data_IF_756143834534
#
_entry.id   IF_756143834534
#
_cell.length_a   1.000
_cell.length_b   1.000
_cell.length_c   1.000
_cell.angle_alpha   90.00
_cell.angle_beta   90.00
_cell.angle_gamma   90.00
#
_symmetry.space_group_name_H-M   'P 1'
#
loop_
_entity.id
_entity.type
_entity.pdbx_description
1 polymer ?
#
# COMPACT_ATOMS: atom_id res chain seq x y z
N UNK A 1 24.77 -8.08 -12.37
CA UNK A 1 23.24 -8.34 -12.83
C UNK A 1 22.55 -7.99 -14.14
N UNK A 2 22.16 -8.82 -14.60
CA UNK A 2 21.37 -8.69 -15.44
C UNK A 2 20.37 -7.47 -15.43
N UNK A 3 20.28 -6.96 -16.42
CA UNK A 3 19.47 -5.57 -16.69
C UNK A 3 17.83 -5.75 -16.63
N UNK A 4 17.31 -4.86 -15.43
CA UNK A 4 15.25 -5.67 -15.53
C UNK A 4 15.27 -5.01 -16.58
N UNK A 5 14.12 -5.67 -17.43
CA UNK A 5 13.63 -5.24 -18.67
C UNK A 5 12.78 -3.95 -18.34
N UNK A 6 12.72 -2.84 -18.84
CA UNK A 6 12.24 -1.62 -19.10
C UNK A 6 10.24 -1.57 -19.29
N UNK A 7 9.76 -1.82 -18.43
CA UNK A 7 8.04 -2.12 -19.42
C UNK A 7 8.25 -1.24 -20.09
N UNK A 8 7.38 -1.58 -21.27
CA UNK A 8 7.00 -0.95 -22.51
C UNK A 8 5.76 0.14 -22.59
N UNK A 9 4.83 0.00 -21.21
CA UNK A 9 4.24 1.11 -21.01
C UNK A 9 4.66 1.98 -20.22
N UNK A 10 4.44 3.14 -19.61
CA UNK A 10 4.39 4.30 -18.86
C UNK A 10 3.25 3.71 -17.65
N UNK A 11 2.22 2.94 -18.03
CA UNK A 11 1.09 3.21 -16.89
C UNK A 11 1.27 1.02 -17.02
N UNK A 12 0.58 1.04 -15.66
CA UNK A 12 0.57 -0.99 -15.55
C UNK A 12 -0.96 -1.19 -16.24
N UNK A 13 -1.71 -0.26 -16.58
CA UNK A 13 -3.37 -0.38 -17.45
C UNK A 13 -2.61 -0.40 -19.00
N UNK A 14 -3.08 -1.30 -19.59
CA UNK A 14 -2.97 -1.45 -21.46
C UNK A 14 -4.29 -0.35 -21.73
N UNK A 15 -5.75 -0.35 -21.14
CA UNK A 15 -6.29 0.30 -21.32
C UNK A 15 -7.17 1.03 -20.16
N UNK A 16 -7.26 2.51 -20.86
CA UNK A 16 -8.29 3.29 -19.72
C UNK A 16 -9.35 3.00 -19.12
N UNK A 17 -9.68 1.90 -19.24
CA UNK A 17 -10.90 1.47 -18.46
C UNK A 17 -10.39 0.13 -17.20
N UNK A 18 -9.39 0.01 -17.69
CA UNK A 18 -8.72 -1.13 -16.56
C UNK A 18 -8.27 0.47 -15.46
N UNK A 19 -7.92 1.45 -15.61
CA UNK A 19 -7.78 2.50 -15.00
C UNK A 19 -8.93 3.08 -14.20
N UNK A 20 -10.20 3.27 -14.84
CA UNK A 20 -11.45 3.39 -14.39
C UNK A 20 -11.67 2.65 -13.02
N UNK A 21 -11.58 1.04 -13.49
CA UNK A 21 -12.60 0.35 -12.13
C UNK A 21 -11.01 0.33 -11.14
N UNK A 22 -9.91 0.90 -11.25
CA UNK A 22 -9.27 0.72 -10.00
C UNK A 22 -9.81 2.01 -8.86
N UNK A 23 -9.99 3.27 -9.85
CA UNK A 23 -10.29 4.47 -9.25
C UNK A 23 -11.46 4.27 -8.33
N UNK A 24 -12.71 3.28 -9.32
CA UNK A 24 -14.30 3.33 -8.85
C UNK A 24 -14.23 2.45 -7.68
N UNK A 25 -13.20 1.35 -7.88
CA UNK A 25 -13.38 0.33 -6.79
C UNK A 25 -12.79 0.89 -5.02
N UNK A 26 -11.57 1.61 -5.55
CA UNK A 26 -10.47 2.15 -4.60
C UNK A 26 -11.53 3.43 -4.16
N UNK A 27 -12.70 3.83 -4.86
CA UNK A 27 -13.48 4.72 -4.01
C UNK A 27 -14.72 4.50 -3.35
N UNK A 28 -15.19 2.89 -3.34
CA UNK A 28 -15.60 2.12 -2.65
C UNK A 28 -15.35 1.63 -1.62
N UNK A 29 -14.05 1.19 -1.63
CA UNK A 29 -13.18 1.10 -0.74
C UNK A 29 -12.90 1.97 0.37
N UNK A 30 -12.82 3.09 0.28
CA UNK A 30 -12.54 4.06 1.15
C UNK A 30 -13.85 4.44 1.27
N UNK A 31 -14.98 4.36 1.09
CA UNK A 31 -16.42 5.06 1.41
C UNK A 31 -17.20 4.20 2.35
N UNK A 32 -17.17 2.56 2.12
CA UNK A 32 -17.39 1.85 3.15
C UNK A 32 -16.39 1.52 4.24
N UNK A 33 -14.71 2.33 4.52
CA UNK A 33 -13.53 1.81 5.46
C UNK A 33 -13.21 0.30 5.03
N UNK A 34 -13.21 -0.60 3.71
CA UNK A 34 -12.99 -1.37 3.91
C UNK A 34 -11.15 -1.52 3.93
N UNK A 35 -10.71 -2.37 5.18
CA UNK A 35 -9.43 -2.79 5.10
C UNK A 35 -9.25 -4.62 4.74
N UNK A 36 -8.39 -4.52 3.25
CA UNK A 36 -7.96 -5.71 2.73
C UNK A 36 -6.63 -6.65 3.88
N UNK A 37 -7.16 -7.69 4.10
CA UNK A 37 -6.36 -8.48 4.84
C UNK A 37 -4.74 -8.77 4.45
N UNK A 38 -4.19 -9.48 5.24
CA UNK A 38 -2.78 -9.89 4.52
C UNK A 38 -1.74 -8.57 4.46
N UNK A 39 -2.04 -7.39 4.43
CA UNK A 39 -1.06 -6.26 4.38
C UNK A 39 -0.48 -5.21 5.53
N UNK A 40 -1.00 -6.78 6.84
CA UNK A 40 -0.59 -5.88 8.12
C UNK A 40 -1.10 -4.26 8.39
N UNK A 41 -1.97 -4.01 8.01
CA UNK A 41 -3.05 -2.77 8.31
C UNK A 41 -4.41 -2.65 8.78
N UNK A 42 -4.74 -4.57 9.26
CA UNK A 42 -6.03 -4.50 10.52
C UNK A 42 -5.51 -4.87 11.65
N UNK A 43 -6.28 -3.95 12.43
CA UNK A 43 -5.81 -4.08 13.93
C UNK A 43 -5.65 -5.59 14.66
N UNK A 44 -6.23 -6.68 14.34
CA UNK A 44 -5.95 -8.25 13.86
C UNK A 44 -4.31 -8.21 13.76
N UNK A 45 -3.77 -7.79 12.70
CA UNK A 45 -2.45 -7.84 12.16
C UNK A 45 -1.24 -7.43 12.74
N UNK A 46 -1.70 -6.17 13.80
CA UNK A 46 -0.66 -5.32 14.61
C UNK A 46 -0.06 -6.25 15.63
N UNK A 47 1.43 -6.62 15.95
CA UNK A 47 2.07 -7.29 16.93
C UNK A 47 1.61 -6.60 18.44
N UNK A 48 1.64 -5.55 18.57
CA UNK A 48 1.33 -4.51 20.00
C UNK A 48 -0.56 -4.50 20.19
N UNK A 49 -1.15 -4.90 18.96
CA UNK A 49 -2.70 -4.34 18.91
C UNK A 49 -2.69 -3.17 18.43
N UNK A 50 -1.60 -2.47 18.21
CA UNK A 50 -1.78 -0.90 17.69
C UNK A 50 -0.72 -0.58 16.56
N UNK A 51 -1.46 0.40 16.04
CA UNK A 51 -0.88 0.51 14.40
C UNK A 51 0.54 1.12 14.38
N UNK A 52 1.76 0.73 14.13
CA UNK A 52 2.95 0.99 14.22
C UNK A 52 3.56 2.26 13.91
N UNK A 53 3.90 3.18 14.68
CA UNK A 53 4.31 4.57 14.72
C UNK A 53 5.39 4.94 14.99
N UNK A 54 6.89 3.88 14.77
CA UNK A 54 7.70 3.84 14.86
C UNK A 54 8.58 3.02 13.18
N UNK A 55 9.28 3.29 12.77
CA UNK A 55 9.99 2.40 12.10
C UNK A 55 11.62 2.52 12.30
N UNK A 56 12.55 1.51 12.13
CA UNK A 56 13.85 1.65 12.51
C UNK A 56 14.52 1.35 11.14
N UNK A 57 15.30 2.12 10.29
CA UNK A 57 16.07 3.11 9.21
C UNK A 57 17.45 2.63 9.61
N UNK A 58 17.99 1.31 8.31
CA UNK A 58 19.57 0.99 8.74
C UNK A 58 20.23 1.69 7.75
N UNK A 59 21.00 2.74 8.48
CA UNK A 59 21.78 4.01 7.39
C UNK A 59 23.26 3.96 8.15
N UNK A 60 24.09 3.32 6.79
CA UNK A 60 25.49 3.25 6.99
C UNK A 60 25.57 2.17 7.49
N UNK A 61 24.59 0.95 8.61
CA UNK A 61 25.63 0.64 9.59
C UNK A 61 24.74 0.95 11.14
N UNK A 62 24.22 2.04 10.82
CA UNK A 62 23.41 2.73 12.49
C UNK A 62 21.95 2.14 12.00
N UNK A 63 21.32 2.10 13.25
CA UNK A 63 19.71 2.10 13.37
C UNK A 63 19.58 3.13 13.66
N UNK A 64 18.38 4.15 12.85
CA UNK A 64 17.93 5.18 12.99
C UNK A 64 16.35 4.91 13.25
N UNK A 65 15.53 5.13 14.36
CA UNK A 65 14.73 4.97 14.48
C UNK A 65 14.23 6.34 14.62
N UNK A 66 12.72 6.22 13.40
CA UNK A 66 11.81 7.26 12.84
C UNK A 66 10.23 7.12 13.60
N UNK A 67 10.19 8.39 13.84
CA UNK A 67 8.96 8.61 14.49
C UNK A 67 7.95 8.81 12.99
N UNK A 68 6.18 8.17 13.07
CA UNK A 68 5.45 7.56 12.00
C UNK A 68 4.22 8.43 12.69
N UNK A 69 3.86 10.03 12.25
CA UNK A 69 2.53 10.67 13.43
C UNK A 69 1.87 9.70 12.53
N UNK A 70 1.05 8.88 13.51
CA UNK A 70 -0.37 8.05 13.32
C UNK A 70 -1.30 8.96 12.06
N UNK A 71 -1.28 10.17 12.37
CA UNK A 71 -2.97 11.04 11.88
C UNK A 71 -2.44 11.05 10.42
N UNK A 72 -1.34 10.93 9.81
CA UNK A 72 -0.63 11.00 8.52
C UNK A 72 -0.57 9.56 7.93
N UNK A 73 0.27 8.92 8.57
CA UNK A 73 0.66 7.62 7.94
C UNK A 73 -0.12 6.45 8.21
N UNK A 74 -0.96 6.37 8.56
CA UNK A 74 -1.95 5.51 9.15
C UNK A 74 -2.95 6.00 7.64
N UNK A 75 -3.91 7.19 7.38
CA UNK A 75 -4.69 6.77 6.61
C UNK A 75 -4.10 6.76 5.14
N UNK A 76 -2.84 6.83 5.25
CA UNK A 76 -2.45 6.75 3.80
C UNK A 76 -1.43 5.67 3.54
N UNK A 77 -1.33 4.52 4.46
CA UNK A 77 -0.90 3.11 4.60
C UNK A 77 -2.51 2.51 4.08
N UNK A 78 -3.57 2.91 4.81
CA UNK A 78 -4.81 2.55 4.04
C UNK A 78 -5.33 2.02 2.99
N UNK A 79 -5.10 3.56 2.51
CA UNK A 79 -5.62 4.20 0.71
C UNK A 79 -4.06 2.99 -0.02
N UNK A 80 -3.07 2.92 0.51
CA UNK A 80 -1.69 2.11 0.02
C UNK A 80 -2.80 0.92 -0.40
N UNK A 81 -2.60 0.37 0.63
CA UNK A 81 -2.90 -0.85 1.02
C UNK A 81 -4.51 -1.63 0.22
N UNK A 82 -5.59 -0.69 0.26
CA UNK A 82 -7.19 -0.67 -1.07
C UNK A 82 -6.29 -0.74 -2.35
N UNK A 83 -5.85 0.01 -2.64
CA UNK A 83 -5.03 0.44 -3.99
C UNK A 83 -4.58 -1.22 -4.43
N UNK A 84 -3.39 -1.76 -3.58
CA UNK A 84 -2.39 -2.43 -3.96
C UNK A 84 -3.88 -3.94 -4.16
N UNK A 85 -4.43 -4.13 -2.95
CA UNK A 85 -5.07 -5.33 -3.50
C UNK A 85 -6.42 -5.31 -4.34
N UNK A 86 -6.92 -4.18 -4.89
CA UNK A 86 -7.08 -4.43 -5.94
C UNK A 86 -6.26 -4.33 -7.21
N UNK A 87 -5.43 -3.60 -6.90
CA UNK A 87 -4.11 -4.15 -8.55
C UNK A 87 -3.27 -5.61 -8.62
N UNK A 88 -3.76 -6.10 -7.27
CA UNK A 88 -3.12 -7.42 -7.07
C UNK A 88 -4.54 -8.47 -7.73
N UNK A 89 -5.85 -8.05 -7.27
CA UNK A 89 -6.90 -8.79 -8.00
C UNK A 89 -7.35 -8.43 -9.44
N UNK A 90 -6.38 -6.89 -10.13
CA UNK A 90 -6.82 -7.10 -11.59
C UNK A 90 -5.59 -7.90 -12.12
N UNK A 91 -4.63 -8.51 -11.65
CA UNK A 91 -3.45 -9.21 -12.72
C UNK A 91 -3.80 -10.34 -12.60
N UNK A 92 -4.70 -10.83 -12.19
CA UNK A 92 -5.49 -12.62 -12.42
C UNK A 92 -6.27 -13.01 -12.90
#
# INVERSE_FOLDING_TARGET
HEPVTVPAHASPFALIEHEAVLWDALGMMDDEEILPSGYGIQPNEWEDGAYPTTEDLIVSGSTDRIELPVAEWQPRAERWCRGLYILNSLAY
#
